data_IF_453475218944
#
_entry.id   IF_453475218944
#
_cell.length_a   1.000
_cell.length_b   1.000
_cell.length_c   1.000
_cell.angle_alpha   90.00
_cell.angle_beta   90.00
_cell.angle_gamma   90.00
#
_symmetry.space_group_name_H-M   'P 1'
#
loop_
_entity.id
_entity.type
_entity.pdbx_description
1 polymer ?
#
# COMPACT_ATOMS: atom_id res chain seq x y z
N UNK A 1 24.45 -2.20 -25.38
CA UNK A 1 23.20 -2.45 -24.14
C UNK A 1 23.26 -3.39 -23.32
N UNK A 2 22.51 -3.12 -22.09
CA UNK A 2 22.17 -4.04 -20.72
C UNK A 2 22.06 -4.98 -20.94
N UNK A 3 22.40 -6.38 -20.71
CA UNK A 3 21.29 -7.70 -20.36
C UNK A 3 21.22 -8.03 -18.71
N UNK A 4 19.67 -7.57 -18.65
CA UNK A 4 19.49 -7.91 -17.50
C UNK A 4 19.61 -9.31 -17.27
N UNK A 5 19.32 -10.42 -17.74
CA UNK A 5 19.09 -11.53 -17.55
C UNK A 5 20.54 -12.33 -17.50
N UNK A 6 21.88 -12.05 -18.13
CA UNK A 6 23.13 -11.93 -18.00
C UNK A 6 23.18 -11.55 -16.35
N UNK A 7 23.23 -10.64 -15.94
CA UNK A 7 23.26 -9.95 -14.67
C UNK A 7 22.52 -10.68 -13.71
N UNK A 8 21.50 -10.61 -13.71
CA UNK A 8 21.13 -11.59 -12.65
C UNK A 8 21.97 -13.02 -12.34
N UNK A 9 22.04 -13.48 -13.59
CA UNK A 9 22.35 -15.16 -13.20
C UNK A 9 23.87 -15.10 -13.14
N UNK A 10 24.37 -13.82 -13.47
CA UNK A 10 26.00 -13.93 -12.68
C UNK A 10 25.48 -13.29 -10.98
N UNK A 11 24.97 -12.74 -10.49
CA UNK A 11 24.68 -12.38 -9.39
C UNK A 11 24.40 -13.59 -8.42
N UNK A 12 23.64 -14.35 -9.12
CA UNK A 12 22.79 -15.46 -8.52
C UNK A 12 23.83 -17.06 -8.60
N UNK A 13 24.42 -16.92 -9.33
CA UNK A 13 25.79 -17.44 -9.48
C UNK A 13 26.98 -17.33 -8.59
N UNK A 14 27.00 -16.05 -7.84
CA UNK A 14 28.11 -15.37 -7.17
C UNK A 14 28.20 -16.26 -6.11
N UNK A 15 29.26 -17.28 -5.28
CA UNK A 15 28.99 -17.56 -4.33
C UNK A 15 29.65 -16.82 -3.03
N UNK A 16 28.99 -17.15 -1.79
CA UNK A 16 28.76 -16.45 -0.99
C UNK A 16 30.22 -16.69 -0.41
N UNK A 17 30.88 -16.09 0.59
CA UNK A 17 32.50 -16.25 1.18
C UNK A 17 32.42 -16.83 2.20
N UNK A 18 33.19 -18.21 2.57
CA UNK A 18 33.19 -18.55 3.60
C UNK A 18 31.74 -19.45 4.06
N UNK A 19 30.96 -19.66 3.22
CA UNK A 19 29.67 -20.50 2.92
C UNK A 19 29.93 -21.75 1.58
N UNK A 20 31.06 -21.64 0.87
CA UNK A 20 30.58 -22.85 0.17
C UNK A 20 29.66 -22.81 -1.27
N UNK A 21 28.16 -22.42 -0.45
CA UNK A 21 27.27 -22.24 -1.27
C UNK A 21 27.04 -20.72 -2.60
N UNK A 22 26.06 -20.67 -3.73
CA UNK A 22 25.86 -19.70 -3.94
C UNK A 22 24.58 -18.92 -3.34
N UNK A 23 24.21 -17.61 -4.28
CA UNK A 23 23.40 -16.73 -3.48
C UNK A 23 21.73 -17.65 -4.15
N UNK A 24 22.05 -18.48 -5.22
CA UNK A 24 20.57 -19.19 -5.52
C UNK A 24 20.43 -20.14 -4.46
N UNK A 25 21.60 -20.47 -4.16
CA UNK A 25 21.59 -22.45 -3.18
C UNK A 25 20.61 -21.77 -1.93
N UNK A 26 20.98 -20.62 -1.05
CA UNK A 26 20.86 -19.78 -0.10
C UNK A 26 19.24 -19.36 -0.19
N UNK A 27 18.94 -18.70 -1.07
CA UNK A 27 18.11 -17.98 -1.59
C UNK A 27 16.78 -19.56 -1.92
N UNK A 28 17.04 -20.58 -2.93
CA UNK A 28 16.50 -21.42 -2.53
C UNK A 28 16.17 -22.91 -1.42
N UNK A 29 17.11 -22.48 0.01
CA UNK A 29 17.44 -23.03 0.79
C UNK A 29 16.67 -22.32 2.00
N UNK A 30 16.43 -20.88 2.42
CA UNK A 30 15.49 -19.87 2.47
C UNK A 30 14.00 -20.47 1.89
N UNK A 31 13.78 -20.15 0.68
CA UNK A 31 12.50 -20.30 0.28
C UNK A 31 11.48 -21.76 0.60
N UNK A 32 12.66 -22.69 0.48
CA UNK A 32 12.31 -24.14 1.31
C UNK A 32 12.06 -24.32 2.50
N UNK A 33 12.82 -23.32 3.41
CA UNK A 33 12.61 -23.39 4.79
C UNK A 33 11.33 -22.32 4.96
N UNK A 34 11.07 -21.53 4.09
CA UNK A 34 9.75 -20.66 4.31
C UNK A 34 8.69 -21.38 3.99
N UNK A 35 8.57 -22.37 3.19
CA UNK A 35 7.54 -23.22 2.96
C UNK A 35 7.40 -24.34 4.23
N UNK A 36 8.66 -25.04 4.82
CA UNK A 36 8.66 -25.63 5.61
C UNK A 36 8.13 -25.25 7.31
N UNK A 37 8.50 -24.26 7.39
CA UNK A 37 8.32 -23.26 8.76
C UNK A 37 8.21 -21.52 8.06
N UNK A 38 6.66 -21.13 7.79
CA UNK A 38 6.78 -20.20 7.64
C UNK A 38 6.58 -19.04 8.49
N UNK A 39 6.79 -19.45 10.21
CA UNK A 39 6.78 -18.77 11.27
C UNK A 39 8.75 -18.29 11.23
N UNK A 40 9.52 -19.11 11.01
CA UNK A 40 11.02 -19.05 10.91
C UNK A 40 11.59 -18.13 10.14
N UNK A 41 10.87 -17.50 8.85
CA UNK A 41 11.22 -16.74 8.06
C UNK A 41 10.83 -15.22 8.75
N UNK A 42 10.43 -15.24 9.37
CA UNK A 42 9.74 -13.97 10.26
C UNK A 42 10.88 -13.78 11.11
N UNK A 43 11.53 -13.96 11.31
CA UNK A 43 12.50 -13.58 12.64
C UNK A 43 13.99 -12.69 12.11
N UNK A 44 13.87 -13.42 11.01
CA UNK A 44 15.53 -12.25 10.64
C UNK A 44 14.83 -11.24 9.86
N UNK A 45 13.29 -10.64 9.29
CA UNK A 45 12.76 -9.44 9.07
C UNK A 45 12.70 -8.63 10.43
N UNK A 46 12.23 -9.13 11.71
CA UNK A 46 12.50 -8.41 13.11
C UNK A 46 13.91 -7.57 13.53
N UNK A 47 14.91 -8.35 12.75
CA UNK A 47 16.33 -8.19 13.02
C UNK A 47 16.92 -6.64 12.43
N UNK A 48 15.80 -6.98 10.97
CA UNK A 48 16.84 -5.61 10.16
C UNK A 48 15.55 -4.36 10.55
N UNK A 49 14.73 -4.32 11.25
CA UNK A 49 13.82 -3.36 11.41
C UNK A 49 13.80 -2.22 12.83
N UNK A 50 14.97 -2.81 13.28
CA UNK A 50 15.52 -1.91 14.33
C UNK A 50 14.36 -1.31 15.18
N UNK A 51 13.87 -1.14 16.46
CA UNK A 51 13.28 -1.11 17.26
C UNK A 51 13.21 0.58 17.55
N UNK A 52 11.83 1.18 17.07
CA UNK A 52 10.52 2.32 17.85
C UNK A 52 9.65 1.75 18.60
N UNK A 53 9.25 1.62 19.64
CA UNK A 53 7.89 1.70 20.02
C UNK A 53 7.03 1.41 19.38
N UNK A 54 6.31 0.04 19.33
CA UNK A 54 4.90 -0.10 19.54
C UNK A 54 4.26 -0.57 18.36
N UNK A 55 4.78 -0.62 16.71
CA UNK A 55 4.50 -0.85 15.53
C UNK A 55 5.05 -2.45 14.88
N UNK A 56 3.73 -3.21 15.58
CA UNK A 56 4.21 -4.73 14.84
C UNK A 56 2.96 -4.64 13.28
N UNK A 57 3.60 -4.38 12.64
CA UNK A 57 3.13 -4.56 10.85
C UNK A 57 3.60 -6.01 10.75
N UNK A 58 2.93 -7.06 11.14
CA UNK A 58 3.31 -7.76 10.65
C UNK A 58 2.34 -8.61 9.62
N UNK A 59 3.30 -9.28 8.98
CA UNK A 59 3.08 -10.62 8.21
C UNK A 59 2.42 -10.38 6.91
N UNK A 60 1.19 -9.60 6.54
CA UNK A 60 0.31 -8.83 5.43
C UNK A 60 0.58 -7.53 4.87
N UNK A 61 1.29 -6.83 5.73
CA UNK A 61 1.82 -5.83 5.73
C UNK A 61 2.81 -5.13 4.59
N UNK A 62 3.15 -6.02 5.29
CA UNK A 62 5.00 -5.64 4.73
C UNK A 62 4.95 -7.10 3.08
N UNK A 63 4.05 -7.64 2.94
CA UNK A 63 4.44 -8.59 1.46
C UNK A 63 4.16 -8.03 0.28
N UNK A 64 3.17 -6.74 0.43
CA UNK A 64 2.43 -6.29 -0.81
C UNK A 64 3.12 -4.98 -0.55
N UNK A 65 3.93 -5.16 -2.38
CA UNK A 65 4.35 -3.33 -2.66
C UNK A 65 2.63 -2.68 -2.38
N UNK A 66 3.27 -1.27 -1.84
CA UNK A 66 1.68 -0.39 -1.65
C UNK A 66 1.25 -0.53 -2.92
N UNK A 67 0.97 -0.36 -3.88
CA UNK A 67 -0.48 -0.46 -5.07
C UNK A 67 -0.74 -1.48 -5.17
N UNK A 68 -0.18 -3.24 -5.15
CA UNK A 68 -1.27 -4.03 -5.41
C UNK A 68 -2.09 -4.20 -3.99
N UNK A 69 -1.69 -3.76 -2.87
CA UNK A 69 -2.04 -3.78 -1.84
C UNK A 69 -3.41 -2.77 -1.95
N UNK A 70 -3.60 -1.59 -2.67
CA UNK A 70 -4.01 -1.07 -2.93
C UNK A 70 -5.48 -1.53 -3.86
N UNK A 71 -4.99 -2.04 -5.29
CA UNK A 71 -6.04 -2.44 -5.97
C UNK A 71 -6.29 -3.85 -5.63
N UNK A 72 -5.62 -4.69 -4.72
CA UNK A 72 -6.60 -5.98 -3.87
C UNK A 72 -7.26 -5.46 -3.09
N UNK A 73 -7.34 -4.28 -2.35
CA UNK A 73 -8.33 -3.99 -1.11
C UNK A 73 -9.79 -3.33 -2.21
N UNK A 74 -9.45 -2.30 -3.22
CA UNK A 74 -10.38 -1.97 -3.76
C UNK A 74 -11.20 -2.99 -4.84
N UNK A 75 -10.69 -3.94 -4.96
CA UNK A 75 -11.41 -5.17 -5.66
C UNK A 75 -11.60 -6.05 -5.00
N UNK A 76 -11.29 -6.24 -3.65
CA UNK A 76 -12.42 -7.05 -2.76
C UNK A 76 -13.19 -6.32 -2.11
N UNK A 77 -13.51 -4.80 -1.63
CA UNK A 77 -14.45 -4.11 -1.69
C UNK A 77 -15.52 -4.42 -2.78
N UNK A 78 -14.96 -3.90 -4.11
CA UNK A 78 -15.96 -4.05 -5.11
C UNK A 78 -17.09 -5.33 -5.53
N UNK A 79 -15.90 -6.72 -5.24
CA UNK A 79 -16.56 -7.55 -5.13
C UNK A 79 -17.83 -7.69 -4.00
N UNK A 80 -17.51 -7.61 -2.80
CA UNK A 80 -18.54 -7.80 -1.93
C UNK A 80 -19.98 -6.75 -2.15
N UNK A 81 -19.45 -5.68 -2.33
CA UNK A 81 -20.68 -4.79 -3.33
C UNK A 81 -21.34 -5.56 -4.10
N UNK A 82 -20.60 -5.96 -5.11
CA UNK A 82 -21.52 -6.64 -6.35
C UNK A 82 -21.99 -7.75 -6.04
N UNK A 83 -21.76 -8.37 -4.70
CA UNK A 83 -22.55 -9.87 -4.34
C UNK A 83 -23.80 -9.65 -3.23
N UNK A 84 -23.97 -7.73 -2.59
CA UNK A 84 -24.87 -7.76 -2.37
C UNK A 84 -24.61 -8.30 -0.79
N UNK A 85 -23.39 -8.63 -0.18
CA UNK A 85 -22.70 -8.14 1.08
C UNK A 85 -23.07 -7.34 1.95
N UNK A 86 -23.63 -7.09 3.38
CA UNK A 86 -23.34 -6.31 3.89
C UNK A 86 -21.78 -5.49 4.00
N UNK A 87 -21.26 -4.27 4.36
CA UNK A 87 -20.54 -3.52 4.34
C UNK A 87 -19.56 -4.30 5.83
N UNK A 88 -18.58 -5.20 6.47
CA UNK A 88 -18.43 -5.69 7.17
C UNK A 88 -16.83 -5.50 7.65
N UNK A 89 -16.94 -5.25 9.19
CA UNK A 89 -15.49 -4.85 9.73
C UNK A 89 -14.96 -6.13 10.01
N UNK A 90 -13.91 -7.03 9.68
CA UNK A 90 -13.38 -8.26 9.58
C UNK A 90 -14.04 -9.31 9.62
N UNK A 91 -13.54 -10.56 9.13
CA UNK A 91 -13.65 -12.11 9.29
C UNK A 91 -13.93 -12.65 10.96
N UNK A 92 -14.69 -13.20 11.47
CA UNK A 92 -14.67 -13.68 12.38
C UNK A 92 -13.61 -14.51 12.95
N UNK A 93 -12.75 -15.07 12.13
CA UNK A 93 -11.83 -16.01 12.51
C UNK A 93 -10.73 -15.86 10.79
N UNK A 94 -9.64 -15.59 11.19
CA UNK A 94 -8.38 -15.10 9.62
C UNK A 94 -7.92 -13.96 9.80
N UNK A 95 -6.66 -14.22 9.50
CA UNK A 95 -5.77 -12.70 9.70
C UNK A 95 -6.21 -12.19 7.85
N UNK A 96 -6.75 -10.97 7.68
CA UNK A 96 -7.17 -10.11 6.60
C UNK A 96 -6.17 -10.25 5.43
N UNK A 97 -6.01 -11.03 4.94
CA UNK A 97 -5.55 -11.88 3.62
C UNK A 97 -5.65 -10.30 2.50
N UNK A 98 -4.17 -9.23 2.74
CA UNK A 98 -4.27 -8.35 1.32
C UNK A 98 -3.30 -9.54 0.64
N UNK A 99 -3.91 -9.23 -0.80
CA UNK A 99 -3.77 -9.79 -1.71
C UNK A 99 -4.03 -8.97 -3.24
N UNK A 100 -2.84 -9.35 -4.23
CA UNK A 100 -2.82 -8.63 -5.23
C UNK A 100 -4.09 -8.42 -6.03
N UNK A 101 -4.97 -7.84 -6.57
CA UNK A 101 -5.71 -8.18 -7.89
C UNK A 101 -5.64 -8.84 -8.57
N UNK A 102 -7.20 -9.41 -8.97
CA UNK A 102 -6.41 -10.68 -9.96
C UNK A 102 -5.92 -10.05 -11.47
N UNK A 103 -5.07 -10.52 -12.21
CA UNK A 103 -4.20 -10.19 -13.22
C UNK A 103 -5.50 -10.23 -14.12
N UNK A 104 -5.59 -9.52 -15.56
CA UNK A 104 -5.85 -9.47 -16.57
C UNK A 104 -7.89 -8.36 -16.20
N UNK A 105 -7.81 -8.38 -15.20
CA UNK A 105 -9.13 -7.27 -14.44
C UNK A 105 -8.71 -5.92 -14.82
N UNK A 106 -9.87 -5.52 -14.45
CA UNK A 106 -9.82 -3.74 -14.37
C UNK A 106 -9.11 -2.80 -13.37
N UNK A 107 -8.89 -3.94 -12.66
CA UNK A 107 -7.39 -3.28 -11.13
C UNK A 107 -6.22 -3.94 -11.47
N UNK A 108 -6.11 -5.10 -12.56
CA UNK A 108 -4.60 -5.18 -12.75
C UNK A 108 -3.79 -3.82 -13.18
N UNK A 109 -2.91 -2.90 -12.42
CA UNK A 109 -2.49 -1.83 -12.86
C UNK A 109 -1.34 -2.05 -14.19
N UNK A 110 -1.13 -2.92 -14.73
CA UNK A 110 -1.05 -3.36 -16.13
C UNK A 110 -2.05 -3.10 -17.18
N UNK A 111 -2.88 -3.19 -16.66
CA UNK A 111 -4.42 -2.74 -17.51
C UNK A 111 -4.77 -1.47 -17.98
N UNK A 112 -3.69 -0.63 -16.65
CA UNK A 112 -4.27 0.66 -17.35
C UNK A 112 -4.17 1.73 -18.17
N UNK A 113 -5.09 2.11 -18.83
CA UNK A 113 -5.40 3.33 -19.98
C UNK A 113 -4.16 4.09 -20.13
N UNK A 114 -3.47 4.28 -19.38
CA UNK A 114 -2.74 5.93 -19.27
C UNK A 114 -1.04 4.87 -18.67
N UNK A 115 -1.02 3.49 -18.94
CA UNK A 115 0.08 2.92 -18.50
C UNK A 115 -0.05 2.92 -16.98
N UNK A 116 0.24 1.94 -16.33
CA UNK A 116 0.96 1.35 -15.28
C UNK A 116 1.78 2.36 -14.04
N UNK A 117 2.82 2.94 -14.59
CA UNK A 117 3.72 4.47 -14.07
C UNK A 117 2.65 5.27 -14.29
N UNK A 118 1.50 5.95 -15.11
CA UNK A 118 1.09 6.95 -15.11
C UNK A 118 0.01 7.03 -13.67
N UNK A 119 -0.78 6.26 -13.24
CA UNK A 119 -1.73 5.62 -12.98
C UNK A 119 -1.40 5.59 -11.23
N UNK A 120 0.01 4.93 -11.57
CA UNK A 120 0.68 5.09 -9.64
C UNK A 120 1.22 6.28 -9.64
N UNK A 121 1.46 6.98 -10.33
CA UNK A 121 1.92 8.52 -9.65
C UNK A 121 0.76 8.88 -9.60
N UNK A 122 -0.48 8.99 -10.16
CA UNK A 122 -1.61 9.37 -9.69
C UNK A 122 -2.36 8.65 -7.92
N UNK A 123 -2.32 7.64 -7.90
CA UNK A 123 -2.18 7.02 -6.57
C UNK A 123 -1.51 7.72 -5.73
N UNK A 124 -0.31 8.15 -5.98
CA UNK A 124 0.81 8.50 -5.13
C UNK A 124 0.45 9.84 -4.60
N UNK A 125 0.15 10.65 -5.62
CA UNK A 125 -0.49 11.73 -5.31
C UNK A 125 -1.89 11.83 -4.80
N UNK A 126 -2.43 10.99 -5.02
CA UNK A 126 -3.91 11.24 -4.17
C UNK A 126 -3.50 10.83 -2.51
N UNK A 127 -2.82 10.14 -2.10
CA UNK A 127 -2.05 10.02 -0.68
C UNK A 127 -1.81 10.54 -0.50
N UNK A 128 -0.35 11.86 -1.25
CA UNK A 128 -0.32 12.91 -0.59
C UNK A 128 -1.45 14.04 -0.86
N UNK A 129 -2.29 14.00 -1.33
CA UNK A 129 -3.27 14.93 -1.04
C UNK A 129 -3.98 14.65 0.32
N UNK A 130 -4.60 13.33 0.15
CA UNK A 130 -4.99 13.17 1.45
C UNK A 130 -4.13 13.11 3.17
N UNK A 131 -3.16 12.93 3.32
CA UNK A 131 -2.34 13.60 4.15
C UNK A 131 -1.88 14.49 4.56
N UNK A 132 -2.34 16.00 3.48
CA UNK A 132 -2.17 17.13 3.74
C UNK A 132 -4.02 17.45 3.49
N UNK A 133 -5.00 17.00 4.05
CA UNK A 133 -6.14 17.34 4.39
C UNK A 133 -6.46 18.08 5.44
N UNK A 134 -5.46 17.81 6.35
CA UNK A 134 -5.88 18.39 7.87
C UNK A 134 -5.15 20.16 7.64
N UNK A 135 -4.18 20.30 6.41
CA UNK A 135 -3.70 21.36 5.98
C UNK A 135 -2.08 21.70 7.32
N UNK A 136 -1.82 20.74 7.66
CA UNK A 136 -0.58 20.83 8.63
C UNK A 136 0.54 20.61 8.30
N UNK A 137 1.21 20.54 6.67
CA UNK A 137 2.66 20.14 6.65
C UNK A 137 2.79 21.62 6.82
N UNK A 138 3.99 22.21 7.55
CA UNK A 138 5.14 23.23 7.64
C UNK A 138 6.14 22.55 7.09
N UNK A 139 7.11 23.78 7.00
CA UNK A 139 8.36 23.73 6.49
C UNK A 139 9.82 22.96 7.15
N UNK A 140 9.49 23.03 8.65
CA UNK A 140 9.68 21.95 9.43
C UNK A 140 9.79 20.04 9.35
N UNK A 141 8.18 19.64 9.12
CA UNK A 141 7.48 18.74 8.81
C UNK A 141 7.97 18.05 7.49
N UNK A 142 8.18 19.40 6.02
CA UNK A 142 8.95 18.60 5.06
C UNK A 142 10.93 18.60 5.14
N UNK A 143 11.13 19.30 6.03
CA UNK A 143 12.46 18.86 6.15
C UNK A 143 12.74 17.78 7.02
N UNK A 144 12.22 17.65 7.61
CA UNK A 144 11.67 15.97 8.23
C UNK A 144 11.75 14.83 7.79
N UNK A 145 10.52 15.46 6.81
CA UNK A 145 10.13 14.11 5.19
C UNK A 145 11.01 14.04 4.65
N UNK A 146 12.12 15.04 3.85
CA UNK A 146 13.06 14.91 3.36
C UNK A 146 14.40 13.96 3.80
N UNK A 147 14.36 14.65 5.04
CA UNK A 147 15.91 13.58 5.65
C UNK A 147 15.28 12.00 6.02
N UNK A 148 13.87 11.97 6.21
CA UNK A 148 13.59 10.30 6.26
C UNK A 148 13.91 9.74 4.80
N UNK A 149 13.21 10.54 3.88
CA UNK A 149 13.13 9.98 2.23
C UNK A 149 15.04 9.66 1.64
N UNK A 150 15.90 10.25 2.54
CA UNK A 150 17.19 9.83 1.84
C UNK A 150 18.06 8.74 3.13
N UNK A 151 17.07 8.86 4.37
CA UNK A 151 17.49 7.86 5.40
C UNK A 151 17.13 6.39 4.83
N UNK A 152 15.84 6.40 3.99
CA UNK A 152 15.40 5.28 3.69
C UNK A 152 15.82 4.48 2.13
N UNK A 153 16.91 5.35 1.61
CA UNK A 153 17.82 5.14 0.18
C UNK A 153 16.39 5.03 -1.13
N UNK A 154 15.78 6.12 -0.73
CA UNK A 154 14.60 6.52 -2.02
C UNK A 154 15.40 7.58 -2.83
N UNK A 155 15.87 6.98 -4.06
CA UNK A 155 16.44 7.97 -5.23
C UNK A 155 15.64 9.32 -5.33
N UNK A 156 17.39 10.42 -5.47
CA UNK A 156 17.38 11.55 -5.56
C UNK A 156 15.52 11.87 -6.49
N UNK A 157 15.57 11.57 -7.70
CA UNK A 157 14.71 11.79 -8.51
C UNK A 157 13.10 11.93 -8.06
N UNK A 158 13.45 10.45 -7.14
CA UNK A 158 11.55 10.21 -6.56
C UNK A 158 11.49 11.49 -5.14
N UNK A 159 12.51 11.81 -4.33
CA UNK A 159 12.34 12.58 -3.40
C UNK A 159 12.73 14.18 -3.76
N UNK A 160 12.93 14.31 -5.03
CA UNK A 160 12.64 15.53 -5.57
C UNK A 160 11.11 15.53 -6.14
N UNK A 161 10.43 14.81 -6.80
CA UNK A 161 8.99 14.54 -7.14
C UNK A 161 8.28 14.58 -6.11
N UNK A 162 8.37 13.70 -5.24
CA UNK A 162 7.55 13.92 -3.39
C UNK A 162 7.66 15.44 -2.90
N UNK A 163 8.90 15.88 -2.54
CA UNK A 163 8.94 17.28 -2.33
C UNK A 163 8.06 18.34 -2.71
N UNK A 164 8.13 18.47 -4.31
CA UNK A 164 7.57 19.18 -5.37
C UNK A 164 5.65 19.03 -5.06
N UNK A 165 5.32 17.92 -5.00
CA UNK A 165 3.90 17.53 -4.42
C UNK A 165 3.33 17.82 -3.08
N UNK A 166 4.93 17.45 -2.61
CA UNK A 166 3.95 17.93 -1.24
C UNK A 166 3.95 19.89 -1.12
N UNK A 167 4.47 20.64 -2.10
CA UNK A 167 4.47 22.26 -1.82
C UNK A 167 3.51 22.41 -2.91
N UNK A 168 2.90 22.09 -3.64
CA UNK A 168 1.74 22.16 -4.75
C UNK A 168 0.15 22.43 -3.69
N UNK A 169 -0.14 23.39 -4.43
CA UNK A 169 -1.68 23.44 -3.53
C UNK A 169 -2.64 22.06 -3.83
N UNK A 170 -3.57 22.13 -3.12
CA UNK A 170 -4.73 20.45 -3.12
C UNK A 170 -5.51 21.08 -4.20
N UNK A 171 -5.10 20.17 -5.11
CA UNK A 171 -5.83 20.04 -6.61
C UNK A 171 -6.81 19.04 -6.92
N UNK A 172 -7.94 18.44 -6.42
CA UNK A 172 -8.56 17.63 -6.66
C UNK A 172 -9.36 17.21 -8.21
N UNK A 173 -9.35 18.87 -8.76
CA UNK A 173 -9.75 18.26 -10.57
C UNK A 173 -9.06 17.15 -10.86
N UNK A 174 -7.35 17.69 -11.37
CA UNK A 174 -6.35 16.65 -11.40
C UNK A 174 -6.69 15.42 -10.82
N UNK A 175 -6.37 15.17 -9.77
CA UNK A 175 -6.39 13.88 -9.38
C UNK A 175 -7.76 12.83 -9.90
N UNK A 176 -8.59 13.80 -9.87
CA UNK A 176 -10.27 13.18 -10.04
C UNK A 176 -10.21 12.36 -11.89
N UNK A 177 -9.58 13.68 -12.83
CA UNK A 177 -9.30 13.91 -13.71
C UNK A 177 -7.80 12.42 -14.61
N UNK A 178 -7.28 11.88 -13.40
CA UNK A 178 -6.51 10.77 -13.25
C UNK A 178 -6.90 9.70 -13.48
N UNK A 179 -7.92 9.56 -12.91
CA UNK A 179 -8.78 8.22 -13.03
C UNK A 179 -9.85 8.34 -13.85
N UNK A 180 -9.08 7.62 -15.18
CA UNK A 180 -9.99 7.33 -16.30
C UNK A 180 -11.14 5.76 -16.37
N UNK A 181 -11.14 5.14 -15.07
CA UNK A 181 -11.79 3.81 -15.71
C UNK A 181 -12.59 4.28 -14.44
N UNK A 182 -14.11 3.16 -14.11
CA UNK A 182 -14.35 2.94 -12.39
C UNK A 182 -13.89 2.11 -11.83
N UNK A 183 -13.18 1.45 -12.07
CA UNK A 183 -12.22 0.49 -10.65
C UNK A 183 -10.68 1.35 -10.31
N UNK A 184 -10.30 2.63 -11.33
CA UNK A 184 -9.49 3.72 -11.11
C UNK A 184 -9.86 4.43 -9.98
N UNK A 185 -11.11 4.77 -9.91
CA UNK A 185 -11.60 5.58 -9.26
C UNK A 185 -11.52 5.25 -8.24
N UNK A 186 -11.98 4.21 -7.58
CA UNK A 186 -12.48 3.48 -6.64
C UNK A 186 -10.71 2.92 -5.95
N UNK A 187 -9.79 2.49 -6.82
CA UNK A 187 -8.59 2.62 -6.28
C UNK A 187 -8.01 4.16 -5.66
N UNK A 188 -8.07 5.18 -6.16
CA UNK A 188 -7.94 6.35 -6.14
C UNK A 188 -8.32 6.90 -4.64
N UNK A 189 -9.95 6.16 -3.99
CA UNK A 189 -10.59 6.43 -2.49
C UNK A 189 -10.10 5.77 -1.90
N UNK A 190 -9.35 4.26 -2.07
CA UNK A 190 -8.98 3.29 -1.54
C UNK A 190 -7.65 3.72 -0.76
N UNK A 191 -6.68 4.30 -2.02
CA UNK A 191 -5.25 4.88 -1.34
C UNK A 191 -5.38 5.88 -0.76
N UNK A 192 -6.39 6.77 -0.92
CA UNK A 192 -6.70 7.99 -0.12
C UNK A 192 -6.73 7.24 1.63
N UNK A 193 -8.12 6.58 1.48
CA UNK A 193 -8.67 6.39 2.53
C UNK A 193 -7.14 5.56 3.14
N UNK A 194 -6.48 4.91 2.59
CA UNK A 194 -5.22 4.05 3.31
C UNK A 194 -4.50 4.81 3.94
N UNK A 195 -4.76 5.75 3.67
CA UNK A 195 -2.77 7.01 3.79
C UNK A 195 -3.97 7.92 5.41
N UNK A 196 -5.02 8.23 5.76
CA UNK A 196 -5.07 8.49 6.89
C UNK A 196 -6.71 7.38 7.50
N UNK A 197 -6.48 7.94 8.64
CA UNK A 197 -7.78 7.92 9.46
C UNK A 197 -8.14 8.97 9.56
N UNK A 198 -9.95 9.17 9.54
CA UNK A 198 -10.78 10.42 9.44
C UNK A 198 -11.21 10.64 10.67
N UNK A 199 -10.48 10.59 11.76
CA UNK A 199 -10.39 10.90 13.06
C UNK A 199 -10.92 12.31 13.26
N UNK A 200 -10.31 13.76 12.27
CA UNK A 200 -10.80 14.82 12.31
C UNK A 200 -12.04 15.04 10.82
N UNK A 201 -12.56 16.28 11.45
CA UNK A 201 -13.26 16.68 10.52
C UNK A 201 -12.81 16.90 8.91
N UNK A 202 -11.54 17.41 9.13
CA UNK A 202 -10.86 17.80 7.73
C UNK A 202 -10.69 16.43 6.72
N UNK A 203 -10.23 15.62 7.33
CA UNK A 203 -10.25 14.52 6.74
C UNK A 203 -11.15 13.59 5.93
N UNK A 204 -12.44 13.63 7.35
CA UNK A 204 -13.30 13.13 6.82
C UNK A 204 -14.27 13.99 5.44
N UNK A 205 -13.86 15.31 5.29
CA UNK A 205 -14.79 16.16 4.41
C UNK A 205 -13.89 16.08 2.99
N UNK A 206 -12.71 15.94 3.39
CA UNK A 206 -11.61 15.49 2.42
C UNK A 206 -12.18 14.67 1.37
N UNK A 207 -12.35 13.27 1.87
CA UNK A 207 -12.66 11.71 2.02
C UNK A 207 -14.45 12.05 1.38
N UNK A 208 -14.97 12.12 1.92
CA UNK A 208 -16.33 12.82 1.26
C UNK A 208 -16.28 13.50 0.08
N UNK A 209 -15.49 14.87 -0.02
CA UNK A 209 -15.58 15.78 -1.74
C UNK A 209 -15.20 14.84 -2.82
N UNK A 210 -13.89 13.77 -2.28
CA UNK A 210 -13.52 12.69 -2.96
C UNK A 210 -14.16 11.98 -3.35
N UNK A 211 -14.82 11.02 -2.56
CA UNK A 211 -15.92 10.51 -3.43
C UNK A 211 -17.02 10.89 -4.36
N UNK A 212 -17.72 12.26 -3.58
CA UNK A 212 -18.57 12.70 -4.95
C UNK A 212 -18.06 13.53 -6.02
N UNK A 213 -16.80 13.64 -6.11
CA UNK A 213 -16.01 14.39 -7.69
C UNK A 213 -15.64 12.57 -7.91
N UNK A 214 -15.51 11.78 -7.69
CA UNK A 214 -15.20 10.37 -8.55
C UNK A 214 -16.11 9.79 -8.74
N UNK A 215 -17.63 10.79 -8.26
CA UNK A 215 -19.20 9.56 -8.88
C UNK A 215 -19.27 8.36 -7.97
N UNK A 216 -18.70 7.89 -7.04
CA UNK A 216 -18.62 6.35 -5.97
C UNK A 216 -20.08 6.70 -5.32
N UNK A 217 -20.97 5.44 -5.27
CA UNK A 217 -22.06 5.03 -4.79
C UNK A 217 -21.70 4.92 -3.56
N UNK A 218 -22.40 5.49 -2.17
CA UNK A 218 -22.66 5.55 -1.11
C UNK A 218 -22.14 4.40 -0.39
N UNK A 219 -22.78 3.39 -0.94
CA UNK A 219 -22.53 1.88 -0.35
C UNK A 219 -21.87 1.55 -0.56
N UNK A 220 -20.84 1.72 -1.96
CA UNK A 220 -19.36 1.57 -2.53
C UNK A 220 -18.80 1.81 -1.65
N UNK A 221 -18.93 3.44 -1.16
CA UNK A 221 -17.68 4.06 -0.51
C UNK A 221 -17.74 3.00 1.03
N UNK A 222 -18.86 3.01 1.24
CA UNK A 222 -19.44 1.89 2.32
C UNK A 222 -18.15 0.72 2.55
N UNK A 223 -17.86 0.14 1.47
CA UNK A 223 -17.58 -1.60 1.53
C UNK A 223 -15.88 -1.10 1.18
N UNK A 224 -15.81 -0.14 0.83
CA UNK A 224 -14.34 0.18 1.27
C UNK A 224 -13.53 0.64 2.21
N UNK A 225 -14.58 1.30 2.88
CA UNK A 225 -14.23 1.82 4.27
C UNK A 225 -13.86 0.83 5.34
N UNK A 226 -15.24 -0.45 5.66
CA UNK A 226 -15.11 -1.40 5.80
C UNK A 226 -13.55 -2.36 5.59
N UNK A 227 -13.20 -2.40 4.25
CA UNK A 227 -12.70 -3.20 3.76
C UNK A 227 -11.15 -2.85 4.45
N UNK A 228 -10.83 -1.69 4.31
CA UNK A 228 -9.40 -0.47 4.52
C UNK A 228 -9.42 -1.07 6.29
N UNK A 229 -10.71 -0.52 6.83
CA UNK A 229 -10.43 -0.54 8.15
C UNK A 229 -9.86 -1.91 8.43
N UNK A 230 -11.02 -3.02 8.18
CA UNK A 230 -9.95 -4.08 8.01
C UNK A 230 -8.82 -4.49 7.98
N UNK A 231 -8.11 -4.31 7.19
CA UNK A 231 -6.96 -4.23 6.65
C UNK A 231 -5.72 -3.42 7.93
N UNK A 232 -6.43 -2.28 8.31
CA UNK A 232 -5.56 -1.31 9.44
C UNK A 232 -5.57 -2.40 10.83
N UNK A 233 -6.59 -3.02 11.32
CA UNK A 233 -6.80 -3.82 12.28
C UNK A 233 -5.53 -4.49 12.93
N UNK A 234 -4.62 -4.28 13.99
CA UNK A 234 -3.60 -5.47 13.57
C UNK A 234 -4.10 -6.91 14.16
N UNK A 235 -3.61 -8.05 13.76
CA UNK A 235 -3.90 -9.30 14.17
C UNK A 235 -3.33 -9.40 16.00
N UNK A 236 -4.59 -9.30 16.72
CA UNK A 236 -4.68 -9.77 18.24
C UNK A 236 -5.10 -8.72 19.18
N UNK A 237 -6.04 -7.99 18.64
CA UNK A 237 -7.01 -7.27 19.79
C UNK A 237 -8.30 -8.08 19.93
N UNK A 238 -8.22 -9.07 20.62
CA UNK A 238 -8.99 -10.11 21.63
C UNK A 238 -10.31 -8.82 21.88
N UNK A 239 -11.44 -9.09 21.99
CA UNK A 239 -12.34 -8.40 22.62
C UNK A 239 -12.33 -8.55 24.10
N UNK A 240 -12.25 -7.74 24.56
CA UNK A 240 -11.87 -7.22 26.07
C UNK A 240 -12.89 -7.77 26.47
N UNK A 241 -13.35 -9.03 27.10
CA UNK A 241 -14.06 -9.13 28.20
C UNK A 241 -14.86 -9.23 28.94
N UNK A 242 -16.52 -8.85 29.13
CA UNK A 242 -16.63 -8.40 30.59
C UNK A 242 -17.19 -9.02 31.50
N UNK A 243 -16.28 -9.53 32.48
CA UNK A 243 -16.22 -10.32 33.36
C UNK A 243 -15.28 -10.16 34.14
#
# INVERSE_FOLDING_TARGET
MLDPKKLLDDLLGSQIPGTGSTVRDKAGQAAQMAKDNPLAAGALAAVLLGTGTGRQVTGAAIKLGGLAAIGGLAYKAYQNYKAGNEPAQAPASGEPELLPPPADTAFDPAQAPQGEAEFTLTLVRAMISAAKADGHIDDEERKKIADKLKLAGIGAEAEKFLLAELERPLDLDTLVAGAKTDAQKLELYTASRLTIDPDTRAERGYLDLLAGRLGLPDALVDHVEATVSAAKVPAGSAPSSPW
#
